data_IF_012428662445
#
_entry.id   IF_012428662445
#
_cell.length_a   1.000
_cell.length_b   1.000
_cell.length_c   1.000
_cell.angle_alpha   90.00
_cell.angle_beta   90.00
_cell.angle_gamma   90.00
#
_symmetry.space_group_name_H-M   'P 1'
#
loop_
_entity.id
_entity.type
_entity.pdbx_description
1 polymer ?
#
# COMPACT_ATOMS: atom_id res chain seq x y z
N UNK A 1 16.80 11.11 20.60
CA UNK A 1 17.21 9.74 19.56
C UNK A 1 15.71 9.16 19.08
N UNK A 2 14.48 8.79 19.80
CA UNK A 2 13.31 7.95 19.84
C UNK A 2 13.22 8.72 18.67
N UNK A 3 12.75 10.41 18.46
CA UNK A 3 11.93 11.07 17.86
C UNK A 3 12.70 11.06 16.40
N UNK A 4 14.13 10.69 15.96
CA UNK A 4 14.42 10.51 14.67
C UNK A 4 14.52 8.92 13.77
N UNK A 5 14.54 8.34 14.91
CA UNK A 5 14.53 6.76 14.67
C UNK A 5 13.18 6.32 14.65
N UNK A 6 11.70 6.71 14.85
CA UNK A 6 10.52 6.28 14.96
C UNK A 6 10.23 6.80 12.98
N UNK A 7 10.44 7.82 13.20
CA UNK A 7 10.04 8.92 11.66
C UNK A 7 10.71 7.88 10.46
N UNK A 8 11.99 7.98 10.63
CA UNK A 8 12.69 6.96 10.12
C UNK A 8 12.24 5.47 10.08
N UNK A 9 12.10 4.78 10.53
CA UNK A 9 11.58 3.14 10.84
C UNK A 9 10.37 2.97 10.04
N UNK A 10 9.25 4.31 10.13
CA UNK A 10 8.04 3.87 9.45
C UNK A 10 8.41 4.33 8.08
N UNK A 11 9.37 5.29 7.75
CA UNK A 11 9.17 5.52 6.28
C UNK A 11 9.83 4.59 5.72
N UNK A 12 11.07 3.78 6.13
CA UNK A 12 10.93 2.87 5.36
C UNK A 12 10.31 1.69 5.16
N UNK A 13 9.58 1.11 6.10
CA UNK A 13 9.20 0.18 6.48
C UNK A 13 7.37 0.79 5.35
N UNK A 14 6.69 1.56 5.48
CA UNK A 14 6.09 1.85 3.95
C UNK A 14 6.53 1.54 3.00
N UNK A 15 7.76 2.33 2.61
CA UNK A 15 8.30 2.46 1.17
C UNK A 15 8.36 0.82 1.16
N UNK A 16 9.23 0.30 1.77
CA UNK A 16 9.55 -1.16 1.59
C UNK A 16 8.06 -2.31 1.26
N UNK A 17 6.42 -1.79 2.00
CA UNK A 17 5.32 -2.65 1.87
C UNK A 17 4.81 -1.94 -0.09
N UNK A 18 5.14 -0.82 0.22
CA UNK A 18 4.59 -0.08 -0.98
C UNK A 18 5.38 -0.70 -2.18
N UNK A 19 7.01 -0.03 -2.03
CA UNK A 19 7.96 -1.25 -2.77
C UNK A 19 6.92 -2.56 -3.44
N UNK A 20 7.06 -3.38 -2.44
CA UNK A 20 6.54 -4.67 -2.66
C UNK A 20 5.28 -5.08 -3.78
N UNK A 21 4.64 -4.54 -3.39
CA UNK A 21 2.74 -4.57 -3.61
C UNK A 21 3.05 -3.81 -5.48
N UNK A 22 3.45 -2.52 -5.07
CA UNK A 22 4.55 -2.22 -6.54
C UNK A 22 5.19 -3.16 -7.34
N UNK A 23 6.22 -3.76 -7.31
CA UNK A 23 6.95 -3.80 -8.23
C UNK A 23 6.27 -5.50 -8.14
N UNK A 24 6.02 -6.23 -7.65
CA UNK A 24 4.91 -7.74 -7.72
C UNK A 24 3.95 -7.34 -8.56
N UNK A 25 2.83 -6.09 -8.31
CA UNK A 25 1.80 -5.81 -9.17
C UNK A 25 2.26 -5.70 -10.85
N UNK A 26 3.11 -4.95 -10.89
CA UNK A 26 4.01 -4.75 -12.08
C UNK A 26 4.53 -5.66 -13.22
N UNK A 27 5.18 -6.83 -12.04
CA UNK A 27 5.46 -8.28 -12.48
C UNK A 27 4.66 -8.93 -13.24
N UNK A 28 3.23 -8.91 -12.35
CA UNK A 28 2.06 -9.47 -12.52
C UNK A 28 1.48 -9.43 -13.85
N UNK A 29 2.16 -7.70 -14.65
CA UNK A 29 1.30 -7.34 -15.90
C UNK A 29 1.29 -7.77 -17.09
N UNK A 30 2.96 -8.59 -17.00
CA UNK A 30 3.89 -8.83 -17.82
C UNK A 30 4.32 -10.28 -17.56
N UNK A 31 3.77 -11.32 -17.45
CA UNK A 31 4.00 -12.91 -17.31
C UNK A 31 5.32 -13.44 -17.53
N UNK A 32 5.76 -13.06 -18.80
CA UNK A 32 6.58 -13.29 -19.64
C UNK A 32 8.06 -12.41 -19.23
N UNK A 33 8.20 -11.93 -18.53
CA UNK A 33 9.23 -10.41 -17.97
C UNK A 33 9.39 -10.44 -16.73
N UNK A 34 8.97 -11.45 -15.68
CA UNK A 34 8.78 -11.17 -14.29
C UNK A 34 9.54 -11.24 -13.57
N UNK A 35 11.06 -12.06 -13.56
CA UNK A 35 12.21 -11.70 -12.80
C UNK A 35 12.92 -10.10 -13.38
N UNK A 36 12.62 -9.98 -14.97
CA UNK A 36 13.52 -8.48 -15.10
C UNK A 36 12.68 -7.25 -14.76
N UNK A 37 11.61 -7.41 -14.47
CA UNK A 37 10.39 -6.49 -13.77
C UNK A 37 10.79 -6.22 -12.77
N UNK A 38 10.48 -7.55 -11.61
CA UNK A 38 11.03 -7.01 -10.61
C UNK A 38 12.61 -6.80 -10.12
N UNK A 39 13.38 -7.11 -10.98
CA UNK A 39 14.68 -6.02 -11.08
C UNK A 39 14.57 -4.72 -11.15
N UNK A 40 13.89 -4.60 -12.36
CA UNK A 40 14.20 -3.15 -12.90
C UNK A 40 13.41 -2.64 -11.69
N UNK A 41 11.86 -2.88 -11.18
CA UNK A 41 11.19 -2.08 -10.40
C UNK A 41 11.58 -2.15 -9.08
N UNK A 42 12.19 -2.97 -8.29
CA UNK A 42 13.02 -2.71 -7.34
C UNK A 42 13.82 -1.46 -7.18
N UNK A 43 14.88 -1.55 -8.27
CA UNK A 43 15.57 -0.27 -8.49
C UNK A 43 15.02 0.90 -8.99
N UNK A 44 14.08 0.95 -9.02
CA UNK A 44 12.82 2.01 -9.75
C UNK A 44 12.82 2.73 -8.44
N UNK A 45 12.45 2.00 -7.41
CA UNK A 45 11.56 2.37 -6.24
C UNK A 45 12.96 2.76 -5.04
N UNK A 46 14.05 2.09 -5.58
CA UNK A 46 15.12 2.74 -4.48
C UNK A 46 15.63 4.14 -4.96
N UNK A 47 15.63 3.87 -6.25
CA UNK A 47 16.05 5.13 -7.07
C UNK A 47 15.15 6.58 -6.85
N UNK A 48 14.23 6.45 -6.97
CA UNK A 48 12.55 7.35 -6.38
C UNK A 48 13.21 7.70 -4.88
N UNK A 49 13.17 6.99 -4.18
CA UNK A 49 13.67 7.56 -2.80
C UNK A 49 14.84 8.29 -2.53
N UNK A 50 15.93 7.65 -3.49
CA UNK A 50 17.41 8.36 -3.19
C UNK A 50 16.83 9.42 -3.87
N UNK A 51 16.55 9.88 -5.02
CA UNK A 51 16.10 11.12 -5.92
C UNK A 51 15.61 12.20 -4.74
N UNK A 52 14.27 11.62 -4.27
CA UNK A 52 13.92 12.89 -3.50
C UNK A 52 14.63 12.92 -2.58
N UNK A 53 15.45 12.15 -1.47
CA UNK A 53 15.99 12.54 -0.27
C UNK A 53 17.21 13.77 -1.01
N UNK A 54 18.25 13.14 -1.82
CA UNK A 54 18.88 13.83 -2.50
C UNK A 54 18.75 15.07 -2.89
N UNK A 55 17.29 15.56 -3.60
CA UNK A 55 16.72 17.16 -4.30
C UNK A 55 16.46 17.06 -2.84
N UNK A 56 15.65 16.97 -1.82
CA UNK A 56 15.27 18.41 -0.71
C UNK A 56 16.57 18.06 0.31
N UNK A 57 17.45 17.86 0.13
CA UNK A 57 18.82 18.42 0.77
C UNK A 57 19.90 19.34 0.13
N UNK A 58 19.32 19.12 -1.29
CA UNK A 58 20.40 20.14 -2.57
C UNK A 58 19.51 20.96 -2.85
N UNK A 59 18.22 21.06 -2.53
CA UNK A 59 17.28 22.34 -3.18
C UNK A 59 17.38 23.33 -3.60
N UNK A 60 18.07 23.99 -2.52
CA UNK A 60 19.02 25.22 -2.96
C UNK A 60 19.92 25.50 -3.55
N UNK A 61 20.84 24.34 -3.40
CA UNK A 61 22.09 24.58 -4.60
C UNK A 61 22.15 24.02 -5.92
N UNK A 62 20.85 23.13 -5.98
CA UNK A 62 20.20 22.20 -7.33
C UNK A 62 19.75 23.60 -8.42
N UNK A 63 20.59 23.49 -9.69
CA UNK A 63 19.98 24.41 -11.07
C UNK A 63 18.54 24.06 -10.88
N UNK A 64 17.95 25.25 -11.59
CA UNK A 64 16.47 25.08 -11.77
C UNK A 64 15.81 24.16 -12.84
N UNK A 65 16.69 24.12 -13.48
CA UNK A 65 16.53 22.43 -14.64
C UNK A 65 16.64 21.34 -14.32
N UNK A 66 17.54 21.43 -13.69
CA UNK A 66 17.62 19.77 -12.56
C UNK A 66 16.94 19.72 -11.94
N UNK A 67 16.37 20.79 -11.03
CA UNK A 67 15.25 20.93 -9.85
C UNK A 67 13.55 20.18 -10.32
N UNK A 68 13.05 20.80 -11.91
CA UNK A 68 12.34 20.48 -12.36
C UNK A 68 12.21 18.83 -13.25
N UNK A 69 13.69 18.57 -13.57
CA UNK A 69 13.70 17.46 -14.12
C UNK A 69 13.28 16.49 -12.79
N UNK A 70 13.95 16.43 -12.04
CA UNK A 70 14.41 15.61 -11.06
C UNK A 70 12.75 15.38 -10.51
N UNK A 71 12.27 16.73 -10.20
CA UNK A 71 10.64 16.44 -9.37
C UNK A 71 9.54 15.80 -10.26
N UNK A 72 10.02 16.17 -11.89
CA UNK A 72 8.59 15.63 -12.69
C UNK A 72 9.20 14.04 -12.81
N UNK A 73 10.49 13.60 -12.98
CA UNK A 73 10.37 12.08 -12.90
C UNK A 73 10.62 11.62 -11.98
N UNK A 74 10.39 11.90 -10.44
CA UNK A 74 10.41 11.19 -9.22
C UNK A 74 8.28 11.16 -9.33
N UNK A 75 7.66 12.15 -9.94
CA UNK A 75 5.93 12.09 -10.06
C UNK A 75 5.95 11.05 -10.78
N UNK A 76 6.66 11.18 -12.27
CA UNK A 76 6.24 9.96 -13.08
C UNK A 76 6.78 8.77 -12.45
N UNK A 77 7.58 8.53 -11.50
CA UNK A 77 7.72 7.41 -10.99
C UNK A 77 6.80 7.06 -10.21
N UNK A 78 6.78 7.70 -9.37
CA UNK A 78 5.21 7.66 -8.26
C UNK A 78 3.58 7.27 -8.93
N UNK A 79 3.79 7.70 -10.28
CA UNK A 79 2.56 7.32 -11.76
C UNK A 79 2.49 5.92 -11.60
N UNK A 80 3.79 5.60 -11.86
CA UNK A 80 4.52 3.98 -12.62
C UNK A 80 3.95 3.18 -11.03
N UNK A 81 4.32 3.48 -10.49
CA UNK A 81 4.54 2.16 -9.08
C UNK A 81 3.50 2.13 -8.77
N UNK A 82 2.35 3.29 -8.67
CA UNK A 82 0.74 3.39 -8.04
C UNK A 82 -0.18 2.30 -9.00
N UNK A 83 0.60 2.19 -10.29
CA UNK A 83 0.19 1.26 -11.51
C UNK A 83 0.38 -0.04 -11.10
N UNK A 84 1.61 -0.24 -10.55
CA UNK A 84 1.80 -1.63 -10.21
C UNK A 84 1.15 -2.40 -9.28
N UNK A 85 1.01 -1.14 -7.89
CA UNK A 85 -0.09 -1.45 -7.13
C UNK A 85 -1.60 -1.34 -7.16
N UNK A 86 -1.86 -0.42 -7.83
CA UNK A 86 -3.55 -0.95 -8.51
C UNK A 86 -3.65 -2.03 -9.30
N UNK A 87 -2.92 -2.55 -9.85
CA UNK A 87 -2.30 -3.96 -10.61
C UNK A 87 -2.74 -5.09 -9.94
N UNK A 88 -1.99 -4.91 -8.59
CA UNK A 88 -1.64 -6.36 -7.36
C UNK A 88 -2.56 -6.38 -6.77
N UNK A 89 -3.23 -4.93 -6.23
CA UNK A 89 -4.68 -5.06 -5.98
C UNK A 89 -6.05 -5.17 -6.14
N UNK A 90 -6.20 -4.92 -7.88
CA UNK A 90 -7.63 -4.92 -8.45
C UNK A 90 -7.52 -6.88 -8.88
N UNK A 91 -6.23 -7.34 -9.11
CA UNK A 91 -5.76 -8.46 -9.77
C UNK A 91 -6.63 -9.53 -7.88
N UNK A 92 -6.17 -9.32 -6.86
CA UNK A 92 -6.44 -10.08 -5.51
C UNK A 92 -8.16 -9.95 -5.69
N UNK A 93 -8.70 -8.38 -5.88
CA UNK A 93 -9.94 -8.67 -5.93
C UNK A 93 -10.82 -9.04 -6.94
N UNK A 94 -10.19 -9.34 -8.26
CA UNK A 94 -10.92 -10.30 -9.23
C UNK A 94 -10.75 -11.62 -9.10
N UNK A 95 -10.12 -12.38 -8.43
CA UNK A 95 -9.17 -13.64 -7.95
C UNK A 95 -10.68 -13.79 -7.36
N UNK A 96 -10.66 -13.14 -6.40
CA UNK A 96 -12.12 -13.13 -5.27
C UNK A 96 -13.38 -13.11 -5.76
N UNK A 97 -13.46 -12.03 -6.80
CA UNK A 97 -14.75 -12.32 -7.37
C UNK A 97 -15.11 -13.94 -8.28
N UNK A 98 -13.68 -14.05 -8.91
CA UNK A 98 -13.91 -15.53 -9.86
C UNK A 98 -14.32 -16.67 -8.94
N UNK A 99 -13.74 -16.77 -7.92
CA UNK A 99 -13.86 -18.25 -6.97
C UNK A 99 -16.13 -18.02 -6.35
N UNK A 100 -16.39 -16.25 -5.90
CA UNK A 100 -17.88 -16.47 -5.63
C UNK A 100 -18.30 -16.61 -6.84
N UNK A 101 -18.12 -16.51 -7.50
CA UNK A 101 -19.05 -16.75 -9.34
C UNK A 101 -18.57 -18.49 -9.67
N UNK A 102 -17.60 -18.88 -9.24
CA UNK A 102 -17.84 -20.54 -9.44
C UNK A 102 -18.44 -21.08 -8.56
N UNK A 103 -18.49 -20.38 -7.11
CA UNK A 103 -19.14 -21.38 -6.32
C UNK A 103 -20.47 -20.66 -6.44
N UNK A 104 -20.83 -19.53 -6.69
CA UNK A 104 -22.65 -19.38 -7.00
C UNK A 104 -23.34 -20.25 -8.44
N UNK A 105 -22.48 -20.57 -9.19
CA UNK A 105 -22.76 -21.50 -10.60
C UNK A 105 -22.83 -22.86 -9.75
N UNK A 106 -22.27 -23.21 -9.17
CA UNK A 106 -21.85 -24.82 -8.27
C UNK A 106 -23.15 -24.96 -7.43
N UNK A 107 -23.51 -23.92 -6.60
CA UNK A 107 -24.38 -23.66 -5.70
C UNK A 107 -25.75 -24.07 -6.29
N UNK A 108 -26.35 -23.17 -6.97
CA UNK A 108 -27.18 -23.37 -7.90
C UNK A 108 -27.46 -24.28 -8.98
N UNK A 109 -26.15 -25.32 -9.23
CA UNK A 109 -26.50 -26.61 -10.22
C UNK A 109 -26.63 -27.67 -9.33
N UNK A 110 -26.34 -27.47 -7.80
CA UNK A 110 -26.21 -28.92 -6.71
C UNK A 110 -27.98 -28.37 -6.16
N UNK A 111 -28.42 -26.98 -6.15
CA UNK A 111 -30.30 -26.84 -6.22
C UNK A 111 -31.09 -27.05 -7.19
N UNK A 112 -30.66 -27.29 -8.40
CA UNK A 112 -31.47 -27.90 -9.11
C UNK A 112 -31.35 -29.23 -9.27
N UNK A 113 -30.32 -29.81 -8.95
CA UNK A 113 -29.99 -31.50 -8.55
C UNK A 113 -31.01 -31.66 -7.47
N UNK A 114 -30.86 -31.11 -6.04
CA UNK A 114 -31.89 -31.48 -4.97
C UNK A 114 -33.12 -31.13 -5.11
N UNK A 115 -33.42 -30.01 -5.81
CA UNK A 115 -35.13 -30.11 -6.23
C UNK A 115 -35.66 -31.87 -7.14
N UNK A 116 -34.83 -31.82 -7.94
CA UNK A 116 -35.04 -33.07 -8.75
C UNK A 116 -34.86 -34.20 -7.93
N UNK A 117 -33.32 -34.75 -7.03
CA UNK A 117 -34.14 -35.66 -6.40
C UNK A 117 -34.72 -35.48 -5.04
N UNK A 118 -35.17 -34.01 -4.75
CA UNK A 118 -36.80 -34.48 -3.37
C UNK A 118 -37.82 -34.72 -4.22
N UNK A 119 -38.41 -34.09 -5.91
CA UNK A 119 -39.47 -34.78 -6.46
C UNK A 119 -39.30 -35.88 -6.87
N UNK A 120 -38.30 -36.27 -6.95
CA UNK A 120 -38.44 -38.05 -7.31
C UNK A 120 -38.43 -38.62 -6.20
N UNK A 121 -37.78 -38.59 -5.25
CA UNK A 121 -38.53 -38.97 -3.54
C UNK A 121 -39.10 -38.40 -3.23
N UNK A 122 -40.46 -37.58 -3.93
CA UNK A 122 -41.64 -37.24 -3.43
C UNK A 122 -42.74 -38.62 -3.93
N UNK A 123 -42.16 -38.72 -5.51
CA UNK A 123 -42.87 -39.18 -6.33
C UNK A 123 -43.06 -41.06 -6.20
N UNK A 124 -41.79 -41.76 -5.64
CA UNK A 124 -41.40 -42.41 -4.90
C UNK A 124 -42.18 -42.88 -3.68
N UNK A 125 -42.08 -41.91 -2.77
CA UNK A 125 -43.17 -42.71 -1.61
C UNK A 125 -44.72 -42.27 -1.60
N UNK A 126 -45.02 -41.63 -3.01
CA UNK A 126 -46.30 -41.64 -2.94
C UNK A 126 -46.83 -43.27 -3.78
N UNK A 127 -45.63 -43.32 -4.14
CA UNK A 127 -46.16 -45.02 -4.85
C UNK A 127 -45.97 -46.19 -4.34
N UNK A 128 -44.61 -46.02 -3.27
CA UNK A 128 -45.05 -46.80 -2.05
C UNK A 128 -46.06 -46.97 -1.24
N UNK A 129 -47.04 -45.94 -1.32
CA UNK A 129 -48.17 -45.50 -0.18
C UNK A 129 -48.84 -46.58 -0.80
N UNK A 130 -49.10 -46.83 -2.18
CA UNK A 130 -50.32 -47.50 -3.22
C UNK A 130 -49.95 -49.12 -3.16
N UNK A 131 -50.33 -50.11 -2.81
CA UNK A 131 -50.81 -51.40 -2.07
C UNK A 131 -50.70 -52.31 -4.06
N UNK A 132 -51.00 -51.62 -4.63
CA UNK A 132 -50.75 -51.99 -5.80
C UNK A 132 -49.31 -51.86 -6.71
N UNK A 133 -48.57 -50.72 -6.08
CA UNK A 133 -47.27 -50.76 -6.64
C UNK A 133 -45.91 -50.85 -5.60
N UNK A 134 -46.53 -50.63 -4.37
CA UNK A 134 -45.69 -51.33 -3.34
C UNK A 134 -44.69 -52.20 -3.96
N UNK A 135 -43.09 -52.65 -3.75
CA UNK A 135 -42.18 -53.30 -4.12
C UNK A 135 -40.98 -53.11 -3.65
N UNK A 136 -40.01 -54.41 -3.16
CA UNK A 136 -38.45 -53.79 -2.26
C UNK A 136 -38.05 -53.15 -3.52
N UNK A 137 -38.06 -52.93 -5.13
CA UNK A 137 -37.12 -52.22 -5.53
C UNK A 137 -37.77 -50.67 -5.58
N UNK A 138 -39.02 -50.23 -5.40
CA UNK A 138 -39.01 -48.96 -5.05
C UNK A 138 -38.59 -48.48 -3.57
N UNK A 139 -38.51 -49.21 -2.73
CA UNK A 139 -37.82 -49.18 -1.32
C UNK A 139 -36.29 -48.90 -1.03
N UNK A 140 -35.39 -49.61 -2.55
CA UNK A 140 -34.39 -49.53 -2.85
C UNK A 140 -33.88 -48.52 -3.68
N UNK A 141 -34.72 -48.16 -4.41
CA UNK A 141 -34.53 -46.45 -5.13
C UNK A 141 -35.30 -45.39 -4.39
N UNK A 142 -35.80 -45.31 -3.05
CA UNK A 142 -35.74 -44.62 -1.96
C UNK A 142 -34.90 -44.05 -1.35
N UNK A 143 -33.96 -45.21 -1.10
CA UNK A 143 -32.81 -45.18 -0.19
C UNK A 143 -31.50 -44.66 -0.85
N UNK A 144 -31.46 -45.01 -2.04
CA UNK A 144 -30.37 -44.23 -3.00
C UNK A 144 -31.23 -42.81 -2.95
N UNK A 145 -32.18 -42.52 -3.45
CA UNK A 145 -32.47 -41.08 -3.76
C UNK A 145 -32.10 -40.36 -2.56
N UNK A 146 -32.45 -40.96 -1.26
CA UNK A 146 -32.16 -40.33 0.54
C UNK A 146 -30.23 -40.40 0.40
N UNK A 147 -29.91 -40.78 -0.38
CA UNK A 147 -28.58 -40.90 -0.24
C UNK A 147 -27.77 -39.59 -1.11
N UNK A 148 -28.49 -39.97 -2.49
CA UNK A 148 -28.18 -38.99 -2.97
C UNK A 148 -28.29 -37.46 -2.47
N UNK A 149 -29.16 -37.21 -2.05
CA UNK A 149 -29.63 -35.84 -1.54
C UNK A 149 -28.91 -35.42 0.28
N UNK A 150 -28.41 -36.50 0.84
CA UNK A 150 -27.24 -36.33 1.58
C UNK A 150 -25.89 -36.36 0.81
N UNK A 151 -25.57 -36.57 -0.06
CA UNK A 151 -24.67 -36.26 -0.85
C UNK A 151 -24.63 -34.45 -1.16
N UNK A 152 -25.20 -34.47 -2.09
CA UNK A 152 -25.57 -33.18 -2.59
C UNK A 152 -25.57 -32.19 -1.44
N UNK A 153 -26.06 -32.20 -0.26
CA UNK A 153 -25.87 -31.52 0.98
C UNK A 153 -24.81 -31.37 1.50
N UNK A 154 -23.94 -32.81 1.60
CA UNK A 154 -22.21 -32.41 1.79
C UNK A 154 -21.52 -32.06 0.64
N UNK A 155 -21.77 -31.84 -0.07
CA UNK A 155 -21.41 -30.85 -1.18
C UNK A 155 -21.63 -29.72 -1.05
N UNK A 156 -22.66 -29.13 -0.84
CA UNK A 156 -23.19 -27.62 -0.93
C UNK A 156 -23.00 -27.18 0.64
N UNK A 157 -22.91 -27.60 1.15
CA UNK A 157 -22.66 -27.47 2.66
C UNK A 157 -21.35 -26.16 2.66
N UNK A 158 -20.03 -27.21 2.20
CA UNK A 158 -18.92 -26.08 2.31
C UNK A 158 -18.54 -24.66 1.44
N UNK A 159 -19.24 -25.06 0.25
CA UNK A 159 -19.52 -24.17 -0.91
C UNK A 159 -20.05 -22.64 -0.36
N UNK A 160 -21.21 -23.36 0.59
CA UNK A 160 -22.13 -22.21 0.79
C UNK A 160 -20.92 -21.45 2.52
N UNK A 161 -20.55 -22.01 3.35
CA UNK A 161 -19.60 -21.57 3.92
C UNK A 161 -18.75 -20.68 3.39
N UNK A 162 -17.70 -21.06 2.40
CA UNK A 162 -16.79 -20.18 1.88
C UNK A 162 -17.46 -18.84 1.26
N UNK A 163 -19.09 -19.05 0.12
CA UNK A 163 -19.41 -18.29 0.30
C UNK A 163 -19.85 -17.21 0.70
N UNK A 164 -20.40 -17.61 2.09
CA UNK A 164 -20.93 -16.47 3.62
C UNK A 164 -19.28 -15.63 3.60
N UNK A 165 -18.10 -16.18 4.08
CA UNK A 165 -16.93 -16.08 4.18
C UNK A 165 -16.59 -14.76 3.13
N UNK A 166 -16.17 -15.26 2.61
CA UNK A 166 -16.23 -14.05 1.06
C UNK A 166 -17.26 -12.78 0.82
N UNK A 167 -18.50 -13.15 1.41
CA UNK A 167 -19.29 -12.47 1.24
C UNK A 167 -19.37 -11.51 2.66
N UNK A 168 -18.81 -12.04 3.88
CA UNK A 168 -18.76 -10.85 4.70
C UNK A 168 -16.96 -10.59 4.64
N UNK A 169 -16.16 -10.62 4.14
CA UNK A 169 -15.00 -9.79 3.63
C UNK A 169 -15.19 -8.79 2.95
N UNK A 170 -16.61 -8.74 1.55
CA UNK A 170 -16.11 -7.42 1.23
C UNK A 170 -17.80 -6.40 1.39
N UNK A 171 -18.78 -6.89 2.74
CA UNK A 171 -19.18 -6.49 3.60
C UNK A 171 -18.91 -4.81 3.64
N UNK A 172 -18.25 -4.89 3.98
CA UNK A 172 -17.50 -3.30 4.20
C UNK A 172 -17.73 -2.36 3.53
N UNK A 173 -17.12 -3.04 1.94
CA UNK A 173 -17.07 -1.95 0.94
C UNK A 173 -18.28 -1.94 0.32
N UNK A 174 -18.77 -2.66 0.20
CA UNK A 174 -20.59 -3.19 -0.01
C UNK A 174 -21.22 -1.53 0.65
N UNK A 175 -20.95 -1.53 1.65
CA UNK A 175 -21.28 -0.49 2.85
C UNK A 175 -21.24 0.91 2.00
N UNK A 176 -19.64 1.18 1.64
CA UNK A 176 -18.97 2.48 1.41
C UNK A 176 -19.58 2.37 -0.01
N UNK A 177 -19.70 1.69 -1.07
CA UNK A 177 -20.81 1.47 -2.26
C UNK A 177 -22.09 2.03 -2.37
N UNK A 178 -22.90 1.29 -1.18
CA UNK A 178 -24.15 1.83 -1.21
C UNK A 178 -24.32 3.84 -0.91
N UNK A 179 -23.36 4.11 -0.14
CA UNK A 179 -23.08 5.18 -0.30
C UNK A 179 -22.37 6.45 -1.15
N UNK A 180 -22.06 5.86 -2.04
CA UNK A 180 -21.93 6.80 -3.47
C UNK A 180 -22.07 6.26 -4.39
N UNK A 181 -22.52 5.60 -4.44
CA UNK A 181 -23.20 4.83 -5.81
C UNK A 181 -25.00 3.96 -5.71
N UNK A 182 -25.13 4.50 -6.97
CA UNK A 182 -26.40 3.86 -6.71
C UNK A 182 -26.80 1.75 -6.65
N UNK A 183 -27.51 1.56 -6.59
CA UNK A 183 -27.87 -0.13 -5.96
C UNK A 183 -28.32 -0.91 -7.00
N UNK A 184 -28.97 0.24 -8.22
CA UNK A 184 -29.15 0.01 -9.24
C UNK A 184 -28.32 -0.81 -10.44
N UNK A 185 -27.36 -0.39 -10.44
CA UNK A 185 -25.89 -0.77 -11.10
C UNK A 185 -25.43 -1.83 -10.41
N UNK A 186 -25.28 -3.15 -12.01
CA UNK A 186 -24.92 -4.46 -11.32
C UNK A 186 -23.20 -4.54 -11.21
N UNK A 187 -22.18 -3.18 -11.26
CA UNK A 187 -21.17 -3.17 -11.33
C UNK A 187 -20.79 -2.20 -10.17
N UNK A 188 -21.78 -1.78 -9.10
CA UNK A 188 -21.41 -0.74 -7.85
C UNK A 188 -20.15 -0.93 -6.95
N UNK A 189 -19.87 -2.57 -6.68
CA UNK A 189 -19.39 -2.48 -6.05
C UNK A 189 -18.33 -2.61 -6.73
N UNK A 190 -18.28 -2.83 -7.84
CA UNK A 190 -16.61 -3.27 -8.40
C UNK A 190 -16.12 -1.32 -8.83
N UNK A 191 -16.75 -0.67 -8.92
CA UNK A 191 -16.38 0.63 -8.92
C UNK A 191 -16.01 0.88 -7.49
N UNK A 192 -16.80 0.72 -6.59
CA UNK A 192 -16.33 0.97 -4.82
C UNK A 192 -14.92 0.45 -4.57
N UNK A 193 -14.94 -0.49 -5.06
CA UNK A 193 -13.38 -1.00 -4.51
C UNK A 193 -12.54 -0.43 -5.68
N UNK A 194 -12.35 -0.32 -6.49
CA UNK A 194 -11.26 0.57 -7.58
C UNK A 194 -11.80 1.98 -6.80
N UNK A 195 -12.25 2.95 -6.35
CA UNK A 195 -12.15 3.89 -6.19
C UNK A 195 -11.78 3.75 -4.66
N UNK A 196 -11.50 2.90 -3.80
CA UNK A 196 -11.18 2.66 -2.24
C UNK A 196 -9.73 2.08 -3.10
N UNK A 197 -8.98 1.38 -3.69
CA UNK A 197 -7.98 1.10 -4.46
C UNK A 197 -7.37 1.94 -4.60
N UNK A 198 -7.54 3.37 -5.39
CA UNK A 198 -7.04 4.82 -5.70
C UNK A 198 -7.26 5.74 -4.90
N UNK A 199 -7.69 5.78 -3.82
CA UNK A 199 -7.27 6.33 -2.47
C UNK A 199 -6.46 6.16 -1.57
N UNK A 200 -6.14 4.29 -1.49
CA UNK A 200 -5.25 3.60 -0.60
C UNK A 200 -3.99 4.44 -1.22
N UNK A 201 -3.60 3.82 -3.03
CA UNK A 201 -2.26 4.34 -3.46
C UNK A 201 -2.41 6.09 -3.33
N UNK A 202 -3.05 6.83 -3.66
CA UNK A 202 -2.80 8.24 -3.31
C UNK A 202 -2.61 8.84 -1.85
N UNK A 203 -3.01 7.88 -1.36
CA UNK A 203 -1.94 8.51 0.28
C UNK A 203 -0.97 7.69 0.31
N UNK A 204 -0.75 6.29 0.32
CA UNK A 204 0.43 5.41 0.63
C UNK A 204 1.64 5.95 -0.36
N UNK A 205 1.75 6.08 -1.57
CA UNK A 205 2.63 6.37 -2.48
C UNK A 205 3.37 8.14 -1.64
N UNK A 206 2.81 9.32 -1.70
CA UNK A 206 3.03 10.27 -1.24
C UNK A 206 3.54 10.24 -0.01
N UNK A 207 2.81 9.72 1.45
CA UNK A 207 2.89 9.56 2.64
C UNK A 207 4.71 8.95 2.86
N UNK A 208 5.05 7.48 2.36
CA UNK A 208 5.79 7.46 2.45
C UNK A 208 7.36 8.09 1.75
N UNK A 209 6.91 8.89 0.31
CA UNK A 209 8.31 10.24 0.46
C UNK A 209 8.08 11.20 1.19
N UNK A 210 6.74 11.55 2.10
CA UNK A 210 6.75 13.01 2.68
C UNK A 210 7.49 12.31 4.39
N UNK A 211 7.36 11.31 5.15
CA UNK A 211 7.99 10.49 5.90
C UNK A 211 9.73 10.58 5.90
N UNK A 212 10.25 10.16 4.44
CA UNK A 212 11.45 10.23 4.28
C UNK A 212 12.18 11.61 4.49
N UNK A 213 11.42 12.58 3.51
CA UNK A 213 11.68 14.00 4.15
C UNK A 213 11.36 14.54 5.54
N UNK A 214 10.76 14.21 6.07
CA UNK A 214 10.32 14.56 7.74
C UNK A 214 11.47 13.98 8.44
N UNK A 215 12.02 12.78 8.32
CA UNK A 215 12.88 12.11 8.96
C UNK A 215 14.25 12.80 8.05
N UNK A 216 14.37 13.00 7.50
CA UNK A 216 15.80 13.87 7.09
C UNK A 216 15.82 15.42 7.51
N UNK A 217 14.38 15.89 7.58
CA UNK A 217 14.51 17.16 8.46
C UNK A 217 15.10 16.91 10.07
N UNK A 218 14.05 16.39 10.43
CA UNK A 218 14.64 15.84 11.45
C UNK A 218 15.96 15.30 12.13
N UNK A 219 16.55 14.50 11.61
CA UNK A 219 17.81 14.34 11.46
C UNK A 219 19.08 15.67 11.37
N UNK A 220 19.07 16.42 10.00
CA UNK A 220 19.67 17.42 9.95
C UNK A 220 19.02 18.84 10.82
N UNK A 221 18.50 18.91 11.51
CA UNK A 221 17.86 20.31 12.22
C UNK A 221 18.40 19.18 13.68
N UNK A 222 18.77 18.22 14.07
CA UNK A 222 19.07 18.03 15.10
C UNK A 222 20.75 18.15 15.41
N UNK A 223 21.64 17.35 13.75
CA UNK A 223 22.72 17.65 13.52
C UNK A 223 23.20 19.29 13.86
N UNK A 224 22.34 20.30 13.83
CA UNK A 224 22.61 21.59 13.39
C UNK A 224 22.42 21.93 14.77
N UNK A 225 21.78 21.47 15.73
CA UNK A 225 21.72 21.78 17.35
C UNK A 225 22.49 21.01 18.21
N UNK A 226 23.37 19.74 17.50
CA UNK A 226 24.55 19.58 18.72
C UNK A 226 25.90 20.28 18.06
N UNK A 227 25.81 21.13 17.15
CA UNK A 227 26.96 21.69 16.60
C UNK A 227 27.20 23.16 17.25
N UNK A 228 25.68 23.31 17.63
CA UNK A 228 25.82 25.02 17.87
C UNK A 228 26.10 25.42 19.18
N UNK A 229 26.30 24.43 20.72
CA UNK A 229 26.76 25.19 21.78
C UNK A 229 28.44 24.74 21.58
N UNK A 230 28.88 23.29 20.45
CA UNK A 230 30.47 23.97 20.30
C UNK A 230 31.02 24.71 19.66
N UNK A 231 29.87 25.69 18.92
CA UNK A 231 30.41 26.19 18.12
C UNK A 231 30.34 28.09 18.66
N UNK A 232 29.44 28.00 19.75
CA UNK A 232 29.32 29.08 20.83
C UNK A 232 30.04 28.76 21.55
N UNK A 233 30.60 27.81 22.18
CA UNK A 233 31.85 27.57 23.39
C UNK A 233 33.02 27.82 22.60
N UNK A 234 33.20 27.33 21.38
CA UNK A 234 34.95 28.35 20.24
C UNK A 234 34.40 29.68 20.43
N UNK A 235 33.40 30.19 19.59
CA UNK A 235 33.20 31.53 19.54
C UNK A 235 33.51 32.55 21.08
N UNK A 236 32.99 32.44 22.08
CA UNK A 236 33.65 32.91 23.30
C UNK A 236 34.89 32.94 24.07
N UNK A 237 35.67 31.95 23.38
CA UNK A 237 36.97 31.59 23.72
C UNK A 237 38.23 32.30 23.13
N UNK A 238 37.36 32.99 21.47
CA UNK A 238 38.00 33.39 20.87
C UNK A 238 37.92 35.19 21.26
N UNK A 239 39.54 35.53 20.97
CA UNK A 239 39.58 37.39 21.95
C UNK A 239 39.23 38.13 20.50
N UNK A 240 38.93 39.21 20.64
CA UNK A 240 38.82 40.19 19.38
C UNK A 240 39.61 40.19 19.45
N UNK A 241 40.33 40.79 17.47
CA UNK A 241 41.60 41.10 17.78
C UNK A 241 41.93 42.60 17.07
N UNK A 242 41.45 43.70 18.48
CA UNK A 242 41.06 44.72 18.52
C UNK A 242 42.51 46.27 18.64
N UNK A 243 43.91 45.08 18.78
CA UNK A 243 45.20 45.82 18.33
C UNK A 243 45.27 45.82 17.44
N UNK A 244 45.03 45.68 15.95
CA UNK A 244 45.62 46.34 14.61
C UNK A 244 45.11 47.90 13.93
N UNK A 245 45.40 48.40 14.09
CA UNK A 245 44.82 49.99 13.84
C UNK A 245 44.65 50.21 12.39
N UNK A 246 43.79 50.85 12.17
CA UNK A 246 43.22 51.32 10.82
C UNK A 246 42.63 50.57 10.17
N UNK A 247 41.12 51.22 9.74
CA UNK A 247 40.27 50.99 8.43
C UNK A 247 39.76 49.55 8.11
N UNK A 248 38.73 49.52 8.55
CA UNK A 248 37.55 48.77 7.74
C UNK A 248 38.06 47.45 7.51
N UNK A 249 38.62 46.66 8.16
CA UNK A 249 39.26 45.13 8.19
C UNK A 249 37.27 44.72 9.09
N UNK A 250 37.05 43.72 8.20
CA UNK A 250 35.57 42.84 8.86
C UNK A 250 36.59 42.05 10.63
N UNK A 251 35.72 42.29 11.32
CA UNK A 251 36.30 41.77 12.73
C UNK A 251 36.42 40.35 12.35
N UNK A 252 37.86 39.75 12.69
CA UNK A 252 38.07 38.17 12.97
C UNK A 252 38.30 37.97 14.40
N UNK A 253 38.19 36.55 14.27
CA UNK A 253 38.35 36.10 15.51
C UNK A 253 39.36 34.88 15.07
N UNK A 254 40.04 34.67 16.31
CA UNK A 254 41.37 33.77 16.26
C UNK A 254 41.14 32.30 17.05
N UNK A 255 41.20 31.52 16.99
CA UNK A 255 40.67 30.24 17.68
C UNK A 255 42.25 29.35 18.27
N UNK A 256 42.18 28.85 19.28
CA UNK A 256 42.95 27.91 20.14
C UNK A 256 44.28 27.62 19.19
N UNK A 257 43.94 27.18 18.27
CA UNK A 257 44.97 26.97 17.17
C UNK A 257 45.24 27.80 16.10
N UNK A 258 45.22 29.00 16.41
CA UNK A 258 45.52 30.69 15.73
C UNK A 258 45.20 30.31 14.07
N UNK A 259 43.55 29.63 14.09
CA UNK A 259 42.93 30.10 12.81
C UNK A 259 41.94 31.01 12.84
N UNK A 260 42.24 32.12 11.83
CA UNK A 260 41.05 32.78 11.69
C UNK A 260 39.56 32.69 11.32
N UNK A 261 38.93 32.68 11.97
CA UNK A 261 37.34 32.75 11.65
C UNK A 261 36.88 34.48 11.13
N UNK A 262 36.42 34.38 10.27
CA UNK A 262 35.85 35.40 9.64
C UNK A 262 34.31 35.67 10.25
N UNK A 263 33.82 37.28 11.14
CA UNK A 263 32.68 37.26 11.91
C UNK A 263 31.46 36.17 11.33
N UNK A 264 31.25 37.41 9.51
CA UNK A 264 30.17 36.70 8.89
C UNK A 264 30.01 34.99 8.75
N UNK A 265 30.96 34.06 8.97
CA UNK A 265 30.60 32.71 9.78
C UNK A 265 30.01 32.59 11.01
N UNK A 266 29.62 33.38 12.09
CA UNK A 266 29.41 33.69 13.32
C UNK A 266 27.88 34.15 13.28
N UNK A 267 28.00 34.80 12.54
CA UNK A 267 26.66 35.88 12.39
C UNK A 267 26.04 35.39 11.55
N UNK A 268 25.91 34.12 10.26
CA UNK A 268 24.93 33.55 9.96
C UNK A 268 24.55 32.41 10.60
N UNK A 269 25.24 32.07 11.55
CA UNK A 269 24.54 30.61 13.28
C UNK A 269 23.18 31.69 13.84
N UNK A 270 23.33 32.66 14.05
CA UNK A 270 22.33 33.30 14.57
C UNK A 270 21.20 33.93 13.77
N UNK A 271 21.15 34.12 12.07
CA UNK A 271 20.22 34.39 11.78
C UNK A 271 19.18 33.99 11.04
N UNK A 272 19.55 32.25 11.40
CA UNK A 272 18.51 31.28 10.63
C UNK A 272 17.59 30.84 12.02
N UNK A 273 17.14 31.30 12.80
CA UNK A 273 16.92 31.11 14.34
C UNK A 273 15.58 32.01 14.33
N UNK A 274 14.95 32.69 12.93
CA UNK A 274 13.60 33.41 13.23
C UNK A 274 12.77 33.15 12.15
#
# INVERSE_FOLDING_TARGET
>A
MIQVLLPFLTAIGLSGVAAYYSVIGLAQIFPGSFWPIILMGSILEASKLVTVSWLYNNWAETNRLMRYYFTTAVVLLMLITSMGIFGYLSKAHLESNVTLGANTVQIKTLDTQEKIARERLEYLMKRAGDPATASRKIDTQIQETQAELKRISNEKLPLLAEENKLSAEIGPIKYIAELFYDKEDPSFIDKAVRAVIIVIIFVFDPLAVLLLIAANQTYRNRYKQEDLPVLKKKAKKTKPLDNLGGNSLESFFVDERNEVIPKSKITKIDGDFK
#
